data_IF_422828995561
#
_entry.id   IF_422828995561
#
_cell.length_a   1.000
_cell.length_b   1.000
_cell.length_c   1.000
_cell.angle_alpha   90.00
_cell.angle_beta   90.00
_cell.angle_gamma   90.00
#
_symmetry.space_group_name_H-M   'P 1'
#
loop_
_entity.id
_entity.type
_entity.pdbx_description
1 polymer ?
#
# COMPACT_ATOMS: atom_id res chain seq x y z
N UNK A 1 17.57 6.50 20.58
CA UNK A 1 16.33 4.84 20.52
C UNK A 1 16.53 4.47 19.41
N UNK A 2 17.74 3.66 18.96
CA UNK A 2 17.36 2.69 17.37
C UNK A 2 15.93 1.90 17.67
N UNK A 3 14.91 2.50 16.87
CA UNK A 3 13.49 1.93 16.40
C UNK A 3 13.99 0.62 15.50
N UNK A 4 13.54 -0.50 15.79
CA UNK A 4 13.78 -1.41 14.82
C UNK A 4 12.89 -1.06 14.16
N UNK A 5 13.07 -0.63 12.77
CA UNK A 5 12.08 -0.28 11.37
C UNK A 5 12.88 -1.45 10.48
N UNK A 6 11.68 -2.41 9.90
CA UNK A 6 12.13 -3.20 9.03
C UNK A 6 11.98 -2.61 7.76
N UNK A 7 13.00 -1.76 7.15
CA UNK A 7 13.01 -1.38 5.47
C UNK A 7 13.02 -2.60 4.42
N UNK A 8 12.46 -2.37 3.38
CA UNK A 8 12.40 -3.57 2.21
C UNK A 8 11.91 -2.61 1.30
N UNK A 9 12.79 -2.79 0.40
CA UNK A 9 12.83 -2.19 -1.05
C UNK A 9 12.57 -3.39 -2.15
N UNK A 10 11.79 -2.96 -2.67
CA UNK A 10 10.50 -4.54 -3.53
C UNK A 10 10.88 -3.79 -5.05
N UNK A 11 11.61 -3.71 -5.99
CA UNK A 11 11.64 -3.66 -7.54
C UNK A 11 10.78 -4.60 -8.44
N UNK A 12 9.62 -4.24 -8.74
CA UNK A 12 9.24 -4.75 -9.46
C UNK A 12 9.55 -4.81 -11.05
N UNK A 13 9.79 -5.43 -12.21
CA UNK A 13 9.87 -4.71 -13.75
C UNK A 13 8.78 -5.04 -14.26
N UNK A 14 8.34 -4.53 -15.25
CA UNK A 14 6.92 -4.88 -15.54
C UNK A 14 7.02 -4.29 -17.03
N UNK A 15 6.57 -5.09 -18.14
CA UNK A 15 6.58 -5.05 -19.86
C UNK A 15 5.86 -3.76 -20.31
N UNK A 16 5.16 -2.62 -19.09
CA UNK A 16 4.49 -1.39 -19.31
C UNK A 16 5.15 -0.25 -19.15
N UNK A 17 4.71 0.43 -19.86
CA UNK A 17 4.92 2.04 -19.64
C UNK A 17 4.26 2.40 -18.84
N UNK A 18 4.62 3.47 -18.00
CA UNK A 18 3.75 4.07 -16.98
C UNK A 18 3.15 4.57 -17.00
N UNK A 19 2.20 4.84 -18.38
CA UNK A 19 0.95 5.38 -19.09
C UNK A 19 -0.01 3.98 -18.56
N UNK A 20 0.55 2.99 -19.48
CA UNK A 20 -0.38 2.03 -19.59
C UNK A 20 -0.52 1.14 -17.92
N UNK A 21 0.51 1.45 -16.98
CA UNK A 21 0.68 0.81 -15.86
C UNK A 21 -0.45 1.44 -15.40
N UNK A 22 -0.20 3.26 -15.44
CA UNK A 22 -1.70 3.46 -14.85
C UNK A 22 -2.90 3.37 -14.86
N UNK A 23 -3.16 2.97 -15.80
CA UNK A 23 -4.21 2.10 -16.24
C UNK A 23 -4.57 0.59 -15.44
N UNK A 24 -3.66 0.30 -15.58
CA UNK A 24 -3.99 -1.24 -15.11
C UNK A 24 -4.21 -1.25 -13.42
N UNK A 25 -3.33 -0.09 -12.79
CA UNK A 25 -3.53 -0.35 -11.55
C UNK A 25 -5.28 0.01 -10.60
N UNK A 26 -5.52 1.00 -11.46
CA UNK A 26 -6.72 1.92 -11.94
C UNK A 26 -7.74 0.84 -11.88
N UNK A 27 -7.62 -0.18 -13.24
CA UNK A 27 -7.93 -1.14 -13.05
C UNK A 27 -8.28 -2.48 -12.02
N UNK A 28 -7.07 -2.60 -11.24
CA UNK A 28 -6.74 -3.36 -10.91
C UNK A 28 -7.22 -3.28 -9.02
N UNK A 29 -7.16 -1.91 -8.46
CA UNK A 29 -7.74 -1.22 -7.43
C UNK A 29 -9.22 -1.28 -7.63
N UNK A 30 -9.83 -0.88 -8.56
CA UNK A 30 -11.23 -1.52 -8.80
C UNK A 30 -11.70 -3.12 -8.95
N UNK A 31 -11.28 -3.95 -9.81
CA UNK A 31 -11.33 -5.26 -9.42
C UNK A 31 -11.14 -6.01 -8.03
N UNK A 32 -9.96 -5.53 -7.67
CA UNK A 32 -9.83 -6.18 -6.21
C UNK A 32 -10.67 -5.66 -5.17
N UNK A 33 -11.41 -4.39 -5.46
CA UNK A 33 -12.30 -3.68 -4.52
C UNK A 33 -13.39 -4.45 -4.99
N UNK A 34 -13.88 -4.97 -5.99
CA UNK A 34 -15.12 -5.57 -5.93
C UNK A 34 -15.06 -7.19 -5.59
N UNK A 35 -14.03 -7.82 -5.98
CA UNK A 35 -13.76 -9.21 -4.89
C UNK A 35 -13.83 -9.04 -3.78
N UNK A 36 -13.18 -8.10 -3.02
CA UNK A 36 -13.16 -8.36 -1.68
C UNK A 36 -14.91 -8.14 -1.54
N UNK A 37 -15.92 -7.20 -1.86
CA UNK A 37 -16.97 -6.95 -1.91
C UNK A 37 -17.83 -8.27 -1.69
N UNK A 38 -17.43 -8.80 -3.02
CA UNK A 38 -18.55 -10.12 -3.06
C UNK A 38 -18.47 -11.41 -2.40
N UNK A 39 -17.24 -11.37 -1.66
CA UNK A 39 -16.71 -12.42 -0.46
C UNK A 39 -16.96 -12.06 0.69
N UNK A 40 -17.99 -10.90 0.80
CA UNK A 40 -18.22 -10.68 2.22
C UNK A 40 -17.45 -10.30 3.37
N UNK A 41 -16.35 -9.91 2.91
CA UNK A 41 -15.26 -9.44 3.30
C UNK A 41 -15.27 -8.26 3.80
N UNK A 42 -15.34 -7.74 5.11
CA UNK A 42 -15.37 -7.00 5.85
C UNK A 42 -14.66 -5.48 5.58
N UNK A 43 -14.61 -4.65 4.61
CA UNK A 43 -13.77 -4.11 3.96
C UNK A 43 -14.86 -2.68 3.70
N UNK A 44 -14.56 -1.93 4.98
CA UNK A 44 -15.79 -0.58 4.66
C UNK A 44 -14.62 0.64 4.40
N UNK A 45 -15.21 1.41 3.10
CA UNK A 45 -14.75 2.57 2.95
C UNK A 45 -15.13 3.66 3.65
N UNK A 46 -14.21 4.55 4.12
CA UNK A 46 -14.52 5.15 5.26
C UNK A 46 -14.60 7.24 4.34
N UNK A 47 -13.42 6.84 3.62
CA UNK A 47 -13.06 8.28 2.76
C UNK A 47 -12.80 7.73 1.74
N UNK A 48 -13.07 8.38 0.40
CA UNK A 48 -12.83 8.80 -1.27
C UNK A 48 -12.74 9.82 -1.72
N UNK A 49 -11.88 10.50 -1.49
CA UNK A 49 -11.93 11.99 -2.01
C UNK A 49 -10.94 12.98 -2.50
N UNK A 50 -10.97 13.77 -3.55
CA UNK A 50 -9.62 14.37 -4.29
C UNK A 50 -8.86 15.04 -3.04
N UNK A 51 -7.53 15.04 -3.37
CA UNK A 51 -6.71 15.98 -2.11
C UNK A 51 -5.98 16.36 -2.81
N UNK A 52 -5.30 17.64 -2.60
CA UNK A 52 -4.30 18.44 -3.02
C UNK A 52 -3.21 18.54 -2.09
N UNK A 53 -1.61 18.00 -2.25
CA UNK A 53 -0.46 17.60 -1.65
C UNK A 53 0.49 19.35 -1.89
N UNK A 54 0.78 20.05 -0.74
CA UNK A 54 1.70 21.16 -1.19
C UNK A 54 3.32 20.74 -2.24
N UNK A 55 3.69 19.52 -2.23
CA UNK A 55 4.85 18.86 -1.96
C UNK A 55 4.56 17.94 -3.91
N UNK A 56 3.14 17.69 -4.12
CA UNK A 56 2.68 16.35 -4.81
C UNK A 56 1.89 16.60 -6.02
N UNK A 57 1.13 17.69 -5.18
CA UNK A 57 0.09 18.33 -6.29
C UNK A 57 -1.51 17.48 -6.11
N UNK A 58 -2.34 17.06 -7.12
CA UNK A 58 -2.97 16.25 -7.21
C UNK A 58 -3.28 15.06 -7.03
N UNK A 59 -3.90 14.95 -6.59
CA UNK A 59 -3.99 13.16 -6.07
C UNK A 59 -5.49 12.73 -5.48
N UNK A 60 -5.59 11.48 -4.93
CA UNK A 60 -6.48 10.60 -3.98
C UNK A 60 -6.32 10.46 -3.09
N UNK A 61 -7.01 11.14 -2.12
CA UNK A 61 -7.30 10.41 -0.20
C UNK A 61 -8.51 9.13 -0.52
N UNK A 62 -7.68 8.17 0.02
CA UNK A 62 -8.29 6.85 0.24
C UNK A 62 -8.13 6.24 1.37
N UNK A 63 -9.39 6.13 2.37
CA UNK A 63 -9.10 5.41 3.72
C UNK A 63 -10.23 4.56 3.63
N UNK A 64 -9.90 3.15 4.11
CA UNK A 64 -10.81 1.79 4.59
C UNK A 64 -10.43 1.19 5.36
N UNK A 65 -11.59 0.81 6.20
CA UNK A 65 -11.20 -0.39 7.20
C UNK A 65 -11.37 -1.68 6.98
N UNK A 66 -10.57 -2.33 7.22
CA UNK A 66 -10.17 -4.04 6.43
C UNK A 66 -10.26 -4.68 7.99
N UNK A 67 -11.08 -5.75 7.79
CA UNK A 67 -12.12 -6.32 8.89
C UNK A 67 -11.25 -8.23 8.93
N UNK A 68 -10.13 -8.66 9.70
CA UNK A 68 -9.30 -9.70 9.27
C UNK A 68 -9.96 -10.72 9.93
N UNK A 69 -10.60 -10.78 11.18
CA UNK A 69 -10.60 -11.74 12.12
C UNK A 69 -11.20 -13.11 11.42
N UNK A 70 -11.83 -13.80 10.28
CA UNK A 70 -11.80 -14.69 9.52
C UNK A 70 -10.67 -15.51 8.70
N UNK A 71 -9.98 -13.94 8.39
CA UNK A 71 -8.58 -14.37 7.44
C UNK A 71 -7.49 -15.00 8.20
N UNK A 72 -7.57 -14.52 9.59
CA UNK A 72 -5.96 -14.94 10.58
C UNK A 72 -6.04 -16.33 10.84
N UNK A 73 -4.64 -16.59 10.80
CA UNK A 73 -3.84 -17.89 10.82
C UNK A 73 -5.11 -18.31 12.00
N UNK A 74 -5.25 -19.65 12.97
CA UNK A 74 -5.14 -20.27 14.00
C UNK A 74 -4.76 -19.71 15.06
N UNK A 75 -3.62 -19.81 15.24
CA UNK A 75 -2.94 -19.23 16.56
C UNK A 75 -2.82 -17.71 16.66
N UNK A 76 -2.76 -17.00 15.78
CA UNK A 76 -3.54 -15.58 15.27
C UNK A 76 -4.71 -15.09 15.85
N UNK A 77 -5.25 -15.58 15.44
CA UNK A 77 -7.05 -15.54 15.94
C UNK A 77 -7.00 -15.80 17.69
N UNK A 78 -5.73 -17.03 17.99
CA UNK A 78 -6.16 -16.90 19.54
C UNK A 78 -5.69 -15.64 20.44
N UNK A 79 -5.29 -14.93 19.82
CA UNK A 79 -4.09 -13.84 20.55
C UNK A 79 -4.79 -12.10 20.39
N UNK A 80 -4.99 -12.19 19.01
CA UNK A 80 -6.08 -11.10 18.32
C UNK A 80 -7.36 -10.91 19.33
N UNK A 81 -8.53 -9.61 19.24
CA UNK A 81 -9.21 -9.10 20.06
C UNK A 81 -10.37 -9.82 18.74
N UNK A 82 -11.76 -10.39 19.03
CA UNK A 82 -13.04 -10.49 18.29
C UNK A 82 -12.95 -9.39 17.07
N UNK A 83 -12.89 -8.53 17.37
CA UNK A 83 -13.18 -7.03 16.80
C UNK A 83 -12.37 -6.26 16.59
N UNK A 84 -11.44 -6.70 15.70
CA UNK A 84 -10.57 -5.52 15.17
C UNK A 84 -10.52 -5.56 13.94
N UNK A 85 -9.93 -3.98 13.22
CA UNK A 85 -9.73 -3.77 11.97
C UNK A 85 -8.14 -3.18 12.47
N UNK A 86 -7.85 -3.16 10.41
CA UNK A 86 -6.56 -2.80 9.87
C UNK A 86 -7.02 -1.44 8.54
N UNK A 87 -6.81 -0.26 9.40
CA UNK A 87 -6.92 0.89 8.55
C UNK A 87 -5.53 0.99 7.50
N UNK A 88 -6.26 1.35 6.20
CA UNK A 88 -5.54 1.51 4.66
C UNK A 88 -6.31 2.76 4.79
N UNK A 89 -4.64 3.29 4.46
CA UNK A 89 -4.84 4.77 4.43
C UNK A 89 -3.71 5.22 2.95
N UNK A 90 -4.49 5.47 1.90
CA UNK A 90 -3.53 5.93 0.85
C UNK A 90 -3.73 7.01 -0.12
N UNK A 91 -2.91 7.78 -0.44
CA UNK A 91 -2.60 9.32 -1.01
C UNK A 91 -1.87 8.53 -2.31
N UNK A 92 -2.73 8.91 -3.53
CA UNK A 92 -2.51 8.45 -5.00
C UNK A 92 -2.48 9.86 -5.34
N UNK A 93 -0.87 10.50 -5.69
CA UNK A 93 -0.25 11.61 -6.39
C UNK A 93 0.25 10.86 -8.22
N UNK A 94 -0.61 10.02 -8.60
CA UNK A 94 0.26 9.11 -9.97
C UNK A 94 1.65 10.24 -10.67
N UNK A 95 2.69 9.45 -10.47
CA UNK A 95 2.95 7.93 -10.59
C UNK A 95 3.58 7.95 -9.17
N UNK A 96 3.75 8.51 -8.20
CA UNK A 96 3.09 8.58 -6.80
C UNK A 96 2.52 8.08 -5.65
N UNK A 97 2.98 7.03 -5.29
CA UNK A 97 1.70 7.04 -3.94
C UNK A 97 1.89 6.31 -2.64
N UNK A 98 1.45 6.47 -1.84
CA UNK A 98 1.70 6.68 -0.37
C UNK A 98 0.62 5.35 0.17
N UNK A 99 0.69 4.52 0.89
CA UNK A 99 -0.20 3.87 1.86
C UNK A 99 0.41 3.37 3.23
N UNK A 100 -0.19 3.70 3.83
CA UNK A 100 -0.49 3.42 5.50
C UNK A 100 -0.91 2.68 6.16
N UNK A 101 -0.98 1.49 6.63
CA UNK A 101 -1.77 0.89 7.77
C UNK A 101 -1.16 0.78 8.93
N UNK A 102 -2.22 0.73 9.44
CA UNK A 102 -2.29 0.74 11.38
C UNK A 102 -4.00 -0.38 11.69
N UNK A 103 -3.01 -0.34 13.18
CA UNK A 103 -3.81 -1.83 13.07
C UNK A 103 -4.68 -1.24 14.71
N UNK A 104 -6.06 -1.31 14.63
CA UNK A 104 -6.45 -0.84 15.62
C UNK A 104 -6.67 -1.30 16.71
N UNK A 105 -5.70 -2.83 17.32
CA UNK A 105 -5.64 -3.81 18.22
C UNK A 105 -3.70 -3.17 18.61
N UNK A 106 -3.36 -2.80 17.78
CA UNK A 106 -1.33 -2.95 17.83
C UNK A 106 -1.05 -1.42 17.89
N UNK A 107 -1.54 -0.30 18.08
CA UNK A 107 -1.50 1.22 17.54
C UNK A 107 -0.01 1.53 17.47
N UNK A 108 1.32 0.65 18.10
CA UNK A 108 2.82 0.40 17.48
C UNK A 108 2.60 -0.22 16.48
N UNK A 109 1.88 -0.68 15.43
CA UNK A 109 2.44 -1.49 14.03
C UNK A 109 1.98 -0.81 13.28
N UNK A 110 2.74 -0.53 12.43
CA UNK A 110 2.38 0.53 11.41
C UNK A 110 3.32 -0.09 10.22
N UNK A 111 2.72 -0.05 9.25
CA UNK A 111 3.11 -0.38 7.93
C UNK A 111 3.14 1.02 6.72
N UNK A 112 4.06 1.10 6.46
CA UNK A 112 4.36 2.13 5.72
C UNK A 112 4.95 2.07 4.21
N UNK A 113 4.09 2.32 3.13
CA UNK A 113 4.23 1.71 2.10
C UNK A 113 4.97 3.09 0.69
N UNK A 114 5.57 3.24 0.40
CA UNK A 114 5.99 4.33 -0.50
C UNK A 114 6.49 3.48 -2.25
N UNK A 115 5.44 3.86 -3.38
CA UNK A 115 5.54 3.19 -4.96
C UNK A 115 5.60 4.42 -5.53
N UNK A 116 6.72 4.39 -6.54
CA UNK A 116 6.84 5.31 -7.44
C UNK A 116 6.77 4.42 -9.05
N UNK A 117 6.48 4.74 -10.18
CA UNK A 117 6.75 4.22 -11.35
C UNK A 117 7.16 4.98 -12.28
N UNK A 118 8.04 4.41 -12.85
CA UNK A 118 9.37 4.81 -13.46
C UNK A 118 8.84 3.83 -15.30
N UNK A 119 9.28 5.09 -16.18
CA UNK A 119 9.97 4.40 -17.32
C UNK A 119 11.87 4.00 -17.38
N UNK A 120 11.56 2.80 -17.59
CA UNK A 120 13.06 2.69 -17.37
C UNK A 120 13.99 2.78 -18.78
N UNK A 121 14.66 2.81 -19.13
CA UNK A 121 15.41 2.80 -20.67
C UNK A 121 16.46 1.68 -20.82
N UNK A 122 16.56 1.30 -22.11
CA UNK A 122 17.36 -0.22 -22.30
C UNK A 122 18.98 -0.11 -21.34
N UNK A 123 19.10 -0.67 -20.58
CA UNK A 123 20.45 -1.03 -19.65
C UNK A 123 20.54 0.25 -18.98
N UNK A 124 19.78 1.19 -18.46
CA UNK A 124 19.71 2.07 -17.00
C UNK A 124 19.70 1.27 -15.81
N UNK A 125 20.47 1.58 -14.95
CA UNK A 125 20.09 1.18 -13.73
C UNK A 125 18.79 1.36 -12.91
N UNK A 126 17.91 0.17 -11.77
CA UNK A 126 16.60 0.59 -11.43
C UNK A 126 17.48 1.77 -10.20
N UNK A 127 16.80 3.15 -10.45
CA UNK A 127 17.14 4.21 -9.34
C UNK A 127 16.77 3.44 -7.64
N UNK A 128 17.64 3.55 -6.88
CA UNK A 128 17.52 4.06 -5.79
C UNK A 128 16.13 4.77 -5.26
N UNK A 129 15.08 4.03 -5.36
CA UNK A 129 13.85 5.70 -5.13
C UNK A 129 13.64 6.01 -3.54
N UNK A 130 14.72 5.67 -2.48
CA UNK A 130 14.57 5.94 -1.27
C UNK A 130 15.74 5.57 -0.50
N UNK A 131 16.57 6.92 -0.41
CA UNK A 131 17.97 6.35 0.03
C UNK A 131 18.18 5.28 1.16
N UNK A 132 18.18 4.00 1.62
CA UNK A 132 17.97 2.83 1.91
C UNK A 132 19.65 2.31 1.96
N UNK A 133 19.60 1.87 3.00
CA UNK A 133 21.17 1.04 3.27
C UNK A 133 21.25 -0.43 2.33
N UNK A 134 22.06 -0.70 2.02
CA UNK A 134 22.33 -1.40 0.81
C UNK A 134 21.87 -2.82 0.85
N UNK A 135 21.66 -3.15 2.49
CA UNK A 135 21.22 -4.64 2.60
C UNK A 135 19.61 -4.65 2.29
N UNK A 136 19.22 -3.97 2.21
CA UNK A 136 17.65 -3.69 2.06
C UNK A 136 16.73 -3.57 0.87
N UNK A 137 17.24 -3.89 -0.22
CA UNK A 137 17.18 -3.99 -1.39
C UNK A 137 16.79 -5.65 -1.59
N UNK A 138 15.54 -6.07 -1.97
CA UNK A 138 15.24 -7.16 -2.65
C UNK A 138 14.57 -7.01 -4.17
N UNK A 139 15.78 -7.36 -5.20
CA UNK A 139 15.30 -7.84 -6.47
C UNK A 139 14.77 -9.51 -6.92
#
# INVERSE_FOLDING_TARGET
MCRNMLMKEYRICMPLTVEEYRIGQLYMISKHSHEQSDRGEGVEVVQNEPYEDPNYGNGQLTEKRVYLNSKLPSWARAVVPKIFYVTEKAWNYYPYTITEYTCSFLPKFSIHIETTSENLQPGSKIPTAIPLSPTTVVT
#
